data_IF_224055607360
#
_entry.id   IF_224055607360
#
_cell.length_a   1.000
_cell.length_b   1.000
_cell.length_c   1.000
_cell.angle_alpha   90.00
_cell.angle_beta   90.00
_cell.angle_gamma   90.00
#
_symmetry.space_group_name_H-M   'P 1'
#
loop_
_entity.id
_entity.type
_entity.pdbx_description
1 polymer ?
#
# COMPACT_ATOMS: atom_id res chain seq x y z
N UNK A 1 -11.96 7.19 7.68
CA UNK A 1 -11.21 6.00 8.10
C UNK A 1 -10.67 5.42 6.52
N UNK A 2 -9.33 4.87 6.46
CA UNK A 2 -9.56 4.28 5.14
C UNK A 2 -9.37 2.70 5.23
N UNK A 3 -10.11 2.34 4.14
CA UNK A 3 -10.19 0.70 3.86
C UNK A 3 -8.88 -0.28 3.28
N UNK A 4 -8.51 -1.25 3.86
CA UNK A 4 -7.31 -2.10 3.87
C UNK A 4 -7.85 -3.10 2.99
N UNK A 5 -7.18 -3.86 1.99
CA UNK A 5 -7.71 -5.44 2.02
C UNK A 5 -6.25 -5.44 1.07
N UNK A 6 -6.72 -7.18 1.30
CA UNK A 6 -4.72 -7.94 0.14
C UNK A 6 -5.80 -9.12 -0.40
N UNK A 7 -4.91 -9.54 -1.04
CA UNK A 7 -5.14 -11.22 -1.86
C UNK A 7 -3.68 -11.85 -2.09
N UNK A 8 -3.86 -13.25 -1.33
CA UNK A 8 -2.99 -13.94 -1.95
C UNK A 8 -3.49 -15.48 -2.18
N UNK A 9 -2.82 -15.30 -3.51
CA UNK A 9 -3.57 -16.40 -4.31
C UNK A 9 -2.05 -17.19 -5.03
N UNK A 10 -2.49 -18.30 -5.04
CA UNK A 10 -1.33 -19.93 -5.26
C UNK A 10 -1.87 -19.91 -6.50
N UNK A 11 -1.39 -19.96 -7.90
CA UNK A 11 -2.47 -19.27 -8.93
C UNK A 11 -2.45 -20.93 -10.42
N UNK A 12 -3.29 -21.23 -10.73
CA UNK A 12 -3.47 -21.83 -12.41
C UNK A 12 -3.61 -20.46 -12.55
N UNK A 13 -2.96 -19.92 -13.57
CA UNK A 13 -3.06 -18.69 -14.54
C UNK A 13 -3.75 -18.68 -15.88
N UNK A 14 -4.37 -20.05 -16.16
CA UNK A 14 -5.34 -20.48 -17.44
C UNK A 14 -6.51 -20.04 -16.85
N UNK A 15 -7.25 -20.59 -15.71
CA UNK A 15 -8.47 -20.57 -14.78
C UNK A 15 -8.74 -19.23 -13.90
N UNK A 16 -7.73 -19.02 -13.02
CA UNK A 16 -7.94 -17.79 -12.23
C UNK A 16 -7.86 -16.57 -12.75
N UNK A 17 -7.81 -15.71 -13.58
CA UNK A 17 -7.95 -14.60 -13.87
C UNK A 17 -9.31 -13.74 -13.85
N UNK A 18 -10.07 -14.33 -14.36
CA UNK A 18 -11.37 -13.69 -14.16
C UNK A 18 -11.96 -13.98 -12.86
N UNK A 19 -11.77 -14.79 -11.82
CA UNK A 19 -11.86 -14.80 -10.26
C UNK A 19 -11.20 -13.87 -9.78
N UNK A 20 -9.57 -13.55 -9.67
CA UNK A 20 -9.35 -12.95 -9.36
C UNK A 20 -9.59 -11.04 -9.86
N UNK A 21 -10.07 -10.94 -10.97
CA UNK A 21 -10.58 -9.84 -10.95
C UNK A 21 -12.06 -9.69 -10.53
N UNK A 22 -12.74 -10.40 -10.07
CA UNK A 22 -14.16 -10.49 -9.37
C UNK A 22 -13.59 -10.43 -8.35
N UNK A 23 -12.91 -10.83 -7.17
CA UNK A 23 -12.63 -10.81 -6.01
C UNK A 23 -12.23 -9.63 -5.51
N UNK A 24 -11.24 -9.05 -6.68
CA UNK A 24 -10.57 -7.62 -6.40
C UNK A 24 -11.71 -6.74 -6.50
N UNK A 25 -12.47 -6.67 -7.64
CA UNK A 25 -13.64 -5.37 -7.72
C UNK A 25 -14.87 -5.83 -6.50
N UNK A 26 -14.85 -6.58 -5.46
CA UNK A 26 -15.81 -6.87 -4.49
C UNK A 26 -14.55 -6.22 -3.30
N UNK A 27 -13.56 -6.74 -3.18
CA UNK A 27 -12.72 -6.20 -1.94
C UNK A 27 -12.84 -4.42 -2.20
N UNK A 28 -12.38 -3.93 -3.82
CA UNK A 28 -12.52 -2.60 -3.82
C UNK A 28 -13.89 -1.59 -3.60
N UNK A 29 -14.73 -2.14 -3.79
CA UNK A 29 -16.26 -1.71 -3.48
C UNK A 29 -16.89 -2.11 -1.99
N UNK A 30 -16.11 -3.16 -1.34
CA UNK A 30 -16.75 -3.29 -0.03
C UNK A 30 -15.35 -1.89 0.99
N UNK A 31 -14.27 -1.69 0.75
CA UNK A 31 -13.57 -0.82 1.17
C UNK A 31 -13.98 0.44 0.83
N UNK A 32 -14.36 0.96 0.21
CA UNK A 32 -15.14 2.23 -0.66
C UNK A 32 -15.75 2.63 0.68
N UNK A 33 -16.56 1.80 1.35
CA UNK A 33 -17.85 2.47 2.11
C UNK A 33 -16.57 3.16 3.25
N UNK A 34 -15.67 2.58 3.33
CA UNK A 34 -14.54 3.56 4.73
C UNK A 34 -13.98 4.61 3.75
N UNK A 35 -13.57 4.59 2.59
CA UNK A 35 -12.97 5.92 1.79
C UNK A 35 -12.60 6.11 0.91
N UNK A 36 -13.55 6.54 0.52
CA UNK A 36 -13.82 7.05 -1.34
C UNK A 36 -13.01 8.35 -1.91
N UNK A 37 -11.93 8.63 -1.13
CA UNK A 37 -11.49 9.70 -1.83
C UNK A 37 -10.28 9.53 -2.89
N UNK A 38 -9.30 8.17 -2.64
CA UNK A 38 -8.60 7.62 -3.48
C UNK A 38 -8.55 6.03 -3.42
N UNK A 39 -7.63 5.56 -4.30
CA UNK A 39 -7.67 4.37 -4.69
C UNK A 39 -6.09 4.04 -5.17
N UNK A 40 -5.40 2.90 -4.26
CA UNK A 40 -4.51 2.49 -5.03
C UNK A 40 -4.46 0.96 -4.44
N UNK A 41 -3.90 0.02 -5.37
CA UNK A 41 -3.19 -0.99 -5.44
C UNK A 41 -1.57 -1.16 -5.79
N UNK A 42 -0.97 -2.77 -4.87
CA UNK A 42 0.50 -2.51 -5.07
C UNK A 42 0.10 -4.22 -5.76
N UNK A 43 0.67 -4.73 -6.89
CA UNK A 43 0.54 -5.88 -7.31
C UNK A 43 2.18 -6.66 -7.42
N UNK A 44 2.49 -8.06 -6.66
CA UNK A 44 3.71 -8.32 -6.39
C UNK A 44 3.47 -9.73 -7.24
N UNK A 45 4.22 -9.76 -8.10
CA UNK A 45 4.50 -11.08 -8.71
C UNK A 45 5.79 -11.33 -8.41
N UNK A 46 6.08 -12.60 -8.68
CA UNK A 46 7.66 -13.08 -8.53
C UNK A 46 9.00 -12.53 -8.17
N UNK A 47 9.22 -11.40 -9.59
CA UNK A 47 10.38 -10.91 -9.40
C UNK A 47 9.63 -9.10 -9.34
N UNK A 48 8.70 -8.97 -9.72
CA UNK A 48 8.36 -7.20 -9.73
C UNK A 48 7.30 -6.83 -8.49
N UNK A 49 7.57 -5.89 -8.55
CA UNK A 49 5.88 -4.96 -7.85
C UNK A 49 5.64 -3.87 -8.73
N UNK A 50 4.81 -4.26 -8.76
CA UNK A 50 3.83 -3.16 -9.85
C UNK A 50 2.69 -2.14 -8.98
N UNK A 51 2.54 -1.06 -9.21
CA UNK A 51 1.38 0.11 -8.34
C UNK A 51 0.63 0.66 -9.50
N UNK A 52 -0.80 0.54 -9.08
CA UNK A 52 -1.06 1.18 -9.74
C UNK A 52 -2.02 2.52 -8.39
N UNK A 53 -2.28 3.40 -8.90
CA UNK A 53 -2.26 4.97 -7.81
C UNK A 53 -3.60 5.80 -8.50
N UNK A 54 -4.81 6.23 -8.21
CA UNK A 54 -5.68 7.22 -8.66
C UNK A 54 -6.39 8.37 -7.31
N UNK A 55 -6.65 9.91 -7.66
CA UNK A 55 -7.09 10.36 -6.86
C UNK A 55 -8.83 10.05 -7.51
N UNK A 56 -9.47 9.14 -7.87
CA UNK A 56 -10.30 9.26 -7.94
C UNK A 56 -10.99 8.08 -6.93
N UNK A 57 -12.50 8.25 -6.97
CA UNK A 57 -13.46 7.47 -6.14
C UNK A 57 -13.06 5.60 -7.00
N UNK A 58 -13.18 4.65 -5.87
CA UNK A 58 -12.34 3.62 -6.13
C UNK A 58 -13.11 2.98 -7.19
N UNK A 59 -14.92 3.18 -6.91
CA UNK A 59 -15.82 2.07 -7.68
C UNK A 59 -15.93 2.63 -9.10
N UNK A 60 -15.19 4.22 -9.36
CA UNK A 60 -15.32 4.42 -10.71
C UNK A 60 -13.71 4.53 -11.08
N UNK A 61 -12.76 4.13 -10.19
CA UNK A 61 -11.22 3.41 -10.94
C UNK A 61 -11.35 2.39 -11.84
N UNK A 62 -11.60 1.48 -11.03
CA UNK A 62 -12.02 0.33 -11.26
C UNK A 62 -12.83 -0.12 -12.79
N UNK A 63 -13.71 0.84 -13.54
CA UNK A 63 -14.40 0.77 -14.65
C UNK A 63 -13.66 1.22 -15.55
N UNK A 64 -12.36 2.16 -15.51
CA UNK A 64 -11.74 3.32 -16.43
C UNK A 64 -10.86 2.41 -17.18
N UNK A 65 -10.11 2.60 -18.44
CA UNK A 65 -9.65 1.97 -19.48
C UNK A 65 -8.09 1.94 -18.69
N UNK A 66 -7.84 2.93 -18.07
CA UNK A 66 -6.27 3.26 -17.37
C UNK A 66 -6.11 1.73 -16.56
N UNK A 67 -7.16 1.49 -15.98
CA UNK A 67 -6.97 0.59 -14.46
C UNK A 67 -7.54 -1.15 -15.16
N UNK A 68 -8.06 -0.72 -16.30
CA UNK A 68 -8.37 -2.50 -16.84
C UNK A 68 -6.84 -2.80 -17.65
N UNK A 69 -6.29 -1.47 -18.70
CA UNK A 69 -5.13 -1.88 -18.98
C UNK A 69 -3.99 -1.97 -18.24
N UNK A 70 -3.91 -1.63 -17.09
CA UNK A 70 -3.04 -2.13 -16.12
C UNK A 70 -2.74 -3.60 -15.18
N UNK A 71 -3.95 -3.82 -15.67
CA UNK A 71 -4.46 -5.54 -14.98
C UNK A 71 -4.43 -6.17 -16.02
N UNK A 72 -4.60 -6.06 -17.15
CA UNK A 72 -4.31 -6.76 -18.76
C UNK A 72 -3.20 -6.68 -19.06
N UNK A 73 -2.29 -5.37 -19.01
CA UNK A 73 -0.63 -5.50 -19.29
C UNK A 73 -0.22 -6.12 -17.94
N UNK A 74 0.02 -6.50 -17.04
CA UNK A 74 0.74 -6.82 -15.91
C UNK A 74 0.04 -7.92 -15.16
N UNK A 75 -1.20 -8.20 -14.54
CA UNK A 75 -1.87 -9.24 -14.26
C UNK A 75 -1.54 -10.15 -15.38
N UNK A 76 -2.85 -10.60 -16.17
CA UNK A 76 -3.20 -11.36 -17.41
C UNK A 76 -1.53 -11.95 -18.38
N UNK A 77 -0.96 -10.78 -18.52
CA UNK A 77 0.11 -11.35 -19.23
C UNK A 77 1.59 -11.82 -18.28
N UNK A 78 1.46 -11.75 -17.07
CA UNK A 78 2.89 -12.01 -16.23
C UNK A 78 2.57 -13.17 -14.88
N UNK A 79 1.23 -13.28 -14.95
CA UNK A 79 0.63 -14.15 -14.57
C UNK A 79 1.66 -15.40 -14.26
N UNK A 80 1.99 -15.73 -12.77
CA UNK A 80 3.04 -16.91 -12.50
C UNK A 80 2.28 -17.74 -11.01
N UNK A 81 3.36 -18.54 -10.54
CA UNK A 81 2.34 -19.51 -9.71
C UNK A 81 1.89 -18.77 -8.18
N UNK A 82 2.54 -17.39 -7.82
CA UNK A 82 2.29 -16.57 -6.94
C UNK A 82 1.79 -15.23 -7.03
N UNK A 83 0.58 -14.77 -6.99
CA UNK A 83 0.21 -12.97 -6.90
C UNK A 83 -0.07 -12.78 -5.59
N UNK A 84 0.38 -11.11 -4.93
CA UNK A 84 0.15 -11.26 -3.86
C UNK A 84 -0.40 -9.70 -4.41
N UNK A 85 -1.51 -9.31 -3.98
CA UNK A 85 -1.80 -7.97 -4.28
C UNK A 85 -2.32 -7.55 -2.29
N UNK A 86 -1.71 -6.02 -2.08
CA UNK A 86 -2.49 -4.87 -1.30
C UNK A 86 -3.21 -3.98 -2.11
N UNK A 87 -3.58 -3.38 -1.25
CA UNK A 87 -4.71 -2.34 -1.40
C UNK A 87 -5.08 -1.33 -0.51
N UNK A 88 -5.80 -0.26 -0.81
CA UNK A 88 -6.41 0.80 0.06
C UNK A 88 -7.15 1.87 -0.62
N UNK A 89 -8.32 1.92 -0.09
CA UNK A 89 -9.01 2.87 -0.16
C UNK A 89 -9.52 3.99 0.83
N UNK A 90 -8.54 5.41 0.48
CA UNK A 90 -8.46 6.32 1.47
C UNK A 90 -9.66 7.34 1.64
N UNK A 91 -9.79 7.70 2.87
CA UNK A 91 -10.96 9.14 2.79
C UNK A 91 -9.37 10.09 3.27
N UNK A 92 -9.27 10.83 2.94
CA UNK A 92 -8.44 12.10 2.72
C UNK A 92 -8.59 13.00 4.13
N UNK A 93 -8.01 12.73 5.06
CA UNK A 93 -7.88 13.66 6.46
C UNK A 93 -7.18 14.43 6.75
N UNK A 94 -5.43 14.14 5.98
CA UNK A 94 -4.95 14.95 6.19
C UNK A 94 -3.71 15.24 4.78
N UNK A 95 -3.47 16.29 4.23
CA UNK A 95 -2.68 16.38 3.54
C UNK A 95 -3.95 16.57 1.81
N UNK A 96 -3.31 16.71 0.47
CA UNK A 96 -4.17 16.81 -0.69
C UNK A 96 -4.24 15.26 -1.32
N UNK A 97 -5.65 15.06 -1.55
CA UNK A 97 -6.08 14.02 -2.81
C UNK A 97 -5.11 13.79 -3.91
N UNK A 98 -4.35 14.99 -4.45
CA UNK A 98 -4.04 15.12 -5.36
C UNK A 98 -2.51 15.08 -5.27
N UNK A 99 -1.92 14.94 -4.42
CA UNK A 99 -0.46 14.30 -4.27
C UNK A 99 0.07 13.11 -4.51
N UNK A 100 -0.15 12.95 -5.33
CA UNK A 100 0.13 11.30 -5.37
C UNK A 100 1.31 10.18 -5.12
N UNK A 101 2.35 11.26 -4.26
CA UNK A 101 3.23 11.03 -2.83
C UNK A 101 2.74 10.48 -1.78
N UNK A 102 1.85 11.08 -1.72
CA UNK A 102 0.70 11.15 0.05
C UNK A 102 -0.13 9.75 -0.26
N UNK A 103 -0.58 9.22 -1.69
CA UNK A 103 -1.88 8.36 -1.87
C UNK A 103 -0.94 6.64 -1.75
N UNK A 104 -1.48 6.03 -1.49
CA UNK A 104 -1.12 4.75 -0.91
C UNK A 104 -1.54 3.76 -2.02
N UNK A 105 -0.75 2.71 -2.14
CA UNK A 105 0.66 2.18 -1.31
C UNK A 105 1.52 3.08 -1.63
N UNK A 106 2.42 3.29 -0.53
CA UNK A 106 3.56 4.15 -0.37
C UNK A 106 4.61 3.15 -1.03
N UNK A 107 5.83 3.50 -1.34
CA UNK A 107 6.43 2.68 -2.06
C UNK A 107 8.10 3.22 -1.06
N UNK A 108 8.78 2.33 -0.93
CA UNK A 108 10.33 2.97 -0.58
C UNK A 108 11.25 1.33 -1.71
N UNK A 109 12.77 1.77 -0.80
CA UNK A 109 13.48 0.69 -1.78
C UNK A 109 13.20 -0.51 -1.84
N UNK A 110 12.81 -1.22 -0.43
CA UNK A 110 12.61 -2.43 -0.40
C UNK A 110 11.12 -2.61 -0.04
N UNK A 111 10.36 -1.93 0.42
CA UNK A 111 9.17 -2.21 1.08
C UNK A 111 7.87 -1.39 0.42
N UNK A 112 7.16 -2.02 -0.10
CA UNK A 112 5.48 -1.21 -0.85
C UNK A 112 4.59 -1.67 0.82
N UNK A 113 3.81 -0.80 1.00
CA UNK A 113 3.01 -0.78 1.82
C UNK A 113 1.38 -0.17 1.93
N UNK A 114 0.42 -0.16 3.00
CA UNK A 114 -0.72 0.46 2.52
C UNK A 114 -0.75 0.47 4.54
N UNK A 115 -1.50 1.81 5.13
CA UNK A 115 -1.50 2.00 6.33
C UNK A 115 -2.56 2.68 6.56
N UNK A 116 -3.63 2.17 7.56
CA UNK A 116 -4.75 2.84 7.80
C UNK A 116 -4.75 3.25 9.49
N UNK A 117 -4.75 4.05 9.79
CA UNK A 117 -4.07 4.80 11.60
C UNK A 117 -2.97 6.52 11.46
N UNK A 118 -2.68 6.56 12.48
CA UNK A 118 -1.89 7.52 13.23
C UNK A 118 -0.74 6.91 13.84
N UNK A 119 0.49 7.43 13.11
CA UNK A 119 1.85 7.08 14.35
C UNK A 119 1.71 8.18 14.94
N UNK A 120 2.01 8.17 16.08
CA UNK A 120 2.18 9.36 16.68
C UNK A 120 3.36 9.89 17.28
N UNK A 121 4.64 9.05 16.60
CA UNK A 121 6.25 9.40 17.21
C UNK A 121 6.96 9.26 15.98
N UNK A 122 6.33 8.90 14.95
CA UNK A 122 7.27 9.16 13.46
C UNK A 122 6.91 10.48 12.59
N UNK A 123 6.86 11.46 13.24
CA UNK A 123 6.41 12.73 12.55
C UNK A 123 7.78 13.03 12.21
N UNK A 124 8.46 13.12 10.99
CA UNK A 124 9.80 14.23 10.40
C UNK A 124 9.36 14.76 9.62
N UNK A 125 10.31 15.73 9.46
CA UNK A 125 10.35 17.37 8.85
C UNK A 125 11.01 17.31 8.17
N UNK A 126 10.81 16.95 6.68
CA UNK A 126 11.77 17.48 5.25
C UNK A 126 12.11 18.52 5.83
N UNK A 127 13.58 19.13 6.47
CA UNK A 127 14.17 20.23 6.22
C UNK A 127 14.60 20.69 4.34
N UNK A 128 13.94 20.86 3.84
CA UNK A 128 14.48 21.48 2.13
C UNK A 128 13.97 23.36 2.74
N UNK A 129 14.98 23.44 3.59
CA UNK A 129 15.63 25.45 3.06
C UNK A 129 15.21 25.45 1.72
N UNK A 130 14.19 25.86 1.10
CA UNK A 130 14.34 26.96 -0.02
C UNK A 130 14.29 28.21 0.53
N UNK A 131 15.20 29.10 -0.03
CA UNK A 131 15.59 30.33 0.72
C UNK A 131 14.48 31.40 0.71
N UNK A 132 13.43 31.25 0.32
CA UNK A 132 12.36 32.73 0.18
C UNK A 132 10.89 32.21 0.74
N UNK A 133 10.42 30.76 1.43
CA UNK A 133 8.93 30.60 1.92
C UNK A 133 9.64 29.30 2.82
N UNK A 134 8.99 29.80 4.17
CA UNK A 134 8.88 28.54 5.00
C UNK A 134 7.62 27.12 4.65
N UNK A 135 7.93 26.74 3.60
CA UNK A 135 7.07 25.74 3.55
C UNK A 135 7.96 24.31 4.00
N UNK A 136 7.61 24.16 5.57
CA UNK A 136 7.58 22.47 5.95
C UNK A 136 6.49 21.54 4.94
N UNK A 137 7.80 20.39 4.65
CA UNK A 137 6.82 19.59 3.92
C UNK A 137 6.75 18.42 5.18
N UNK A 138 6.04 18.18 5.41
CA UNK A 138 5.65 17.24 6.37
C UNK A 138 5.82 16.10 5.86
N UNK A 139 6.66 14.74 6.26
CA UNK A 139 6.45 13.93 5.75
C UNK A 139 5.93 13.12 6.45
N UNK A 140 4.55 12.53 5.79
CA UNK A 140 3.49 11.35 6.55
C UNK A 140 4.22 10.76 7.30
N UNK A 141 3.78 10.07 8.30
CA UNK A 141 4.11 9.44 9.27
C UNK A 141 3.81 7.71 8.62
N UNK A 142 2.98 8.05 7.73
CA UNK A 142 3.18 6.38 7.28
C UNK A 142 4.04 5.78 6.18
N UNK A 143 4.60 7.35 5.83
CA UNK A 143 5.87 7.13 4.87
C UNK A 143 7.52 7.32 5.08
N UNK A 144 7.30 7.54 6.71
CA UNK A 144 8.74 7.74 7.61
C UNK A 144 8.20 5.99 8.33
N UNK A 145 7.09 5.65 8.65
CA UNK A 145 7.48 4.06 9.13
C UNK A 145 8.04 3.02 8.00
N UNK A 146 7.51 2.76 6.75
CA UNK A 146 7.87 2.09 5.78
C UNK A 146 9.36 2.59 5.29
N UNK A 147 9.83 4.06 5.54
CA UNK A 147 11.07 4.25 4.72
C UNK A 147 11.81 3.36 6.20
N UNK A 148 11.74 3.26 7.81
CA UNK A 148 12.46 2.66 8.32
C UNK A 148 12.10 1.26 8.63
N UNK A 149 11.53 0.60 7.99
CA UNK A 149 11.36 -0.91 7.87
C UNK A 149 11.90 -1.27 6.74
N UNK A 150 12.27 -0.09 5.51
CA UNK A 150 12.98 -0.41 4.81
C UNK A 150 14.49 -0.64 4.66
N UNK A 151 14.83 -0.05 5.72
CA UNK A 151 16.35 -0.30 6.44
C UNK A 151 16.78 -1.84 6.66
N UNK A 152 15.57 -2.48 7.07
CA UNK A 152 15.58 -3.80 7.52
C UNK A 152 15.45 -4.90 6.53
N UNK A 153 14.71 -4.60 5.39
CA UNK A 153 14.20 -5.39 4.66
C UNK A 153 14.25 -6.97 4.24
N UNK A 154 16.06 -6.95 3.83
CA UNK A 154 17.29 -7.40 3.15
C UNK A 154 18.32 -8.02 4.87
N UNK A 155 17.69 -8.05 5.40
CA UNK A 155 18.16 -8.67 6.65
C UNK A 155 17.56 -10.22 7.05
N UNK A 156 18.59 -11.40 7.21
CA UNK A 156 17.74 -12.35 7.58
C UNK A 156 17.13 -12.60 8.70
N UNK A 157 17.28 -11.98 9.83
CA UNK A 157 16.33 -11.23 10.91
C UNK A 157 14.92 -10.37 10.48
N UNK A 158 14.75 -10.24 9.40
CA UNK A 158 13.81 -9.10 9.20
C UNK A 158 12.65 -9.06 10.07
N UNK A 159 11.87 -10.29 10.11
CA UNK A 159 10.27 -10.33 11.08
C UNK A 159 10.77 -9.64 12.81
N UNK A 160 11.81 -10.03 13.13
CA UNK A 160 12.57 -10.22 14.30
C UNK A 160 12.54 -8.87 14.52
N UNK A 161 13.69 -7.87 13.64
CA UNK A 161 13.64 -6.78 13.71
C UNK A 161 12.24 -5.81 13.78
N UNK A 162 11.51 -6.64 12.36
CA UNK A 162 10.14 -5.32 12.34
C UNK A 162 9.57 -5.84 14.05
N UNK A 163 9.42 -6.65 14.70
CA UNK A 163 8.56 -7.30 15.72
C UNK A 163 9.02 -5.96 16.77
N UNK A 164 10.46 -5.79 17.06
CA UNK A 164 11.19 -4.85 17.90
C UNK A 164 11.06 -3.86 17.77
N UNK A 165 10.95 -3.25 16.19
CA UNK A 165 10.33 -2.08 16.08
C UNK A 165 9.09 -1.82 16.24
N UNK A 166 8.27 -2.54 16.20
CA UNK A 166 6.55 -2.38 16.47
C UNK A 166 6.29 -1.74 17.70
N UNK A 167 7.42 -2.54 18.59
CA UNK A 167 7.34 -2.17 20.05
C UNK A 167 7.83 -1.01 20.64
N UNK A 168 7.82 0.15 19.74
CA UNK A 168 8.65 1.20 19.85
C UNK A 168 7.83 1.95 19.04
N UNK A 169 6.84 1.31 18.13
CA UNK A 169 5.54 2.53 17.58
C UNK A 169 4.57 2.75 18.33
N UNK A 170 4.25 4.17 18.58
CA UNK A 170 3.23 4.41 19.35
C UNK A 170 2.09 5.31 18.12
N UNK A 171 0.81 4.84 18.85
CA UNK A 171 -0.19 5.12 17.85
C UNK A 171 -1.58 3.97 17.94
N UNK A 172 -2.18 4.58 16.87
CA UNK A 172 -3.72 3.14 16.55
C UNK A 172 -2.87 2.84 15.08
N UNK A 173 -2.67 1.94 14.73
CA UNK A 173 -2.50 1.53 13.68
C UNK A 173 -3.35 -0.22 12.65
N UNK A 174 -3.13 0.07 11.53
CA UNK A 174 -3.19 -1.33 10.44
C UNK A 174 -2.58 -0.95 9.71
N UNK A 175 -1.40 -2.18 8.95
CA UNK A 175 -0.35 -2.00 7.81
C UNK A 175 -0.57 -3.58 7.52
N UNK A 176 -0.53 -3.06 6.00
CA UNK A 176 -0.52 -4.20 5.03
C UNK A 176 0.96 -3.96 4.30
N UNK A 177 2.52 -4.94 4.51
CA UNK A 177 3.32 -4.77 3.39
C UNK A 177 3.71 -5.45 2.70
N UNK A 178 4.12 -5.31 1.37
CA UNK A 178 5.10 -6.64 0.55
C UNK A 178 6.47 -6.04 0.81
N UNK A 179 7.42 -7.18 0.87
CA UNK A 179 8.65 -6.79 0.91
C UNK A 179 9.10 -7.60 -0.49
N UNK A 180 10.03 -6.27 -1.33
CA UNK A 180 10.53 -6.49 -2.64
C UNK A 180 11.21 -8.08 -2.94
N UNK A 181 12.21 -8.16 -2.04
CA UNK A 181 12.86 -9.40 -2.24
C UNK A 181 12.34 -10.76 -1.97
N UNK A 182 11.03 -10.51 -1.21
CA UNK A 182 10.87 -12.09 -0.39
C UNK A 182 8.86 -11.69 -1.28
N UNK A 183 8.59 -13.21 -0.74
CA UNK A 183 7.10 -13.94 -1.59
C UNK A 183 5.84 -13.63 -0.50
N UNK A 184 5.88 -12.91 -0.09
CA UNK A 184 4.85 -12.49 1.35
C UNK A 184 4.41 -11.42 1.69
N UNK A 185 3.39 -11.01 2.24
CA UNK A 185 2.74 -10.23 2.73
C UNK A 185 2.71 -10.66 4.28
N UNK A 186 2.78 -8.99 4.98
CA UNK A 186 2.96 -9.23 6.42
C UNK A 186 1.72 -8.13 7.16
N UNK A 187 1.18 -8.80 7.59
CA UNK A 187 0.10 -7.49 8.33
C UNK A 187 0.35 -7.72 9.54
N UNK A 188 -0.05 -6.34 10.56
CA UNK A 188 0.11 -6.15 12.01
C UNK A 188 -1.04 -4.69 12.14
N UNK A 189 -1.33 -4.98 13.20
CA UNK A 189 -2.48 -4.27 13.78
C UNK A 189 -1.96 -3.91 15.53
N UNK A 190 -2.41 -2.97 15.56
CA UNK A 190 -2.43 -2.86 17.45
C UNK A 190 -4.16 -2.16 17.85
N UNK A 191 -4.60 -1.77 16.92
CA UNK A 191 -6.10 -1.29 17.30
C UNK A 191 -6.65 -2.51 17.69
N UNK A 192 -7.09 -2.34 18.74
CA UNK A 192 -8.13 -3.63 19.56
C UNK A 192 -9.29 -3.03 19.23
N UNK A 193 -10.32 -4.37 18.71
CA UNK A 193 -11.33 -4.31 18.53
C UNK A 193 -12.32 -3.93 19.31
#
# INVERSE_FOLDING_TARGET
MCGIFGISYKINPKQDYDKIIFDLRQLVTLSEKRGSDTFGISVKLLEETLIYKTNEKPTIAINKKNYKNFLEDNLKKKLNDNLLIIGQTRLVTNGSKFSYKNNQPLETKNVVGVHNGIFTNLQSYDEKKTENLESYNVKSDSLTFFENISEYANDQNFINNYIQYLKNVVGNYSVALQVRNENKIIISSNCGS
#
